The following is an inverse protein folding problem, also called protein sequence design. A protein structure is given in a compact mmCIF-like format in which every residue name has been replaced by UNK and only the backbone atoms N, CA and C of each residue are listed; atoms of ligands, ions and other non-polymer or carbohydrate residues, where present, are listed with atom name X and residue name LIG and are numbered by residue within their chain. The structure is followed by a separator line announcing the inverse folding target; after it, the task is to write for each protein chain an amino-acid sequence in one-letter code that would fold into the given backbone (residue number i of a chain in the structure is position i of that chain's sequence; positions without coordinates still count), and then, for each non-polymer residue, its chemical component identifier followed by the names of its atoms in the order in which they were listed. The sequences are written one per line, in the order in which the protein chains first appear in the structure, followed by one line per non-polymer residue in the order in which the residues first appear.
data_IF_444024218477
#
_entry.id   IF_444024218477
#
_cell.length_a   1.000
_cell.length_b   1.000
_cell.length_c   1.000
_cell.angle_alpha   90.00
_cell.angle_beta   90.00
_cell.angle_gamma   90.00
#
_symmetry.space_group_name_H-M   'P 1'
#
loop_
_entity.id
_entity.type
_entity.pdbx_description
1 polymer ?
#
# COMPACT_ATOMS: atom_id res chain seq x y z
N UNK A 1 1.75 -0.68 33.38
CA UNK A 1 1.54 0.52 32.25
C UNK A 1 2.83 1.76 32.10
N UNK A 2 3.31 1.24 30.86
CA UNK A 2 4.17 2.16 30.32
C UNK A 2 3.87 2.84 29.53
N UNK A 3 3.52 4.28 29.61
CA UNK A 3 2.94 4.86 28.09
C UNK A 3 4.85 4.92 27.90
N UNK A 4 4.82 4.37 26.44
CA UNK A 4 5.49 4.56 25.42
C UNK A 4 4.58 5.62 24.37
N UNK A 5 5.34 7.10 23.86
CA UNK A 5 4.52 7.50 23.01
C UNK A 5 4.87 6.75 21.56
N UNK A 6 3.93 6.63 20.69
CA UNK A 6 4.35 6.06 19.75
C UNK A 6 4.86 7.30 18.74
N UNK A 7 5.88 6.99 17.71
CA UNK A 7 6.87 7.93 17.28
C UNK A 7 5.93 7.23 15.45
N UNK A 8 5.58 8.38 14.47
CA UNK A 8 5.31 7.78 13.20
C UNK A 8 7.07 8.65 12.55
N UNK A 9 7.21 7.65 11.52
CA UNK A 9 8.20 8.38 10.95
C UNK A 9 7.41 8.08 9.64
N UNK A 10 7.38 8.88 8.71
CA UNK A 10 7.32 9.21 7.45
C UNK A 10 8.48 10.38 7.13
N UNK A 11 9.95 10.06 6.39
CA UNK A 11 10.89 10.42 5.98
C UNK A 11 10.50 11.50 4.95
N UNK A 12 10.72 12.99 5.72
CA UNK A 12 10.64 14.15 4.51
C UNK A 12 10.80 15.06 5.06
N UNK A 13 9.63 15.60 6.04
CA UNK A 13 9.98 17.02 6.51
C UNK A 13 9.39 17.66 7.58
N UNK A 14 8.73 16.56 8.43
CA UNK A 14 7.70 17.41 9.62
C UNK A 14 8.68 17.46 11.01
N UNK A 15 10.05 17.22 11.21
CA UNK A 15 10.78 17.31 12.38
C UNK A 15 11.13 18.72 12.34
N UNK A 16 10.55 19.75 12.41
CA UNK A 16 10.65 20.88 12.55
C UNK A 16 10.26 21.71 14.08
N UNK A 17 9.47 20.99 14.64
CA UNK A 17 9.00 21.26 15.59
C UNK A 17 8.21 20.49 17.01
N UNK A 18 9.94 19.94 17.55
CA UNK A 18 9.74 19.34 18.97
C UNK A 18 10.94 20.47 19.56
N UNK A 19 10.31 21.63 20.07
CA UNK A 19 10.86 22.26 20.85
C UNK A 19 11.02 21.53 22.45
N UNK A 20 12.40 21.26 22.97
CA UNK A 20 12.81 21.37 24.47
C UNK A 20 12.05 20.34 25.20
N UNK A 21 12.86 18.88 24.74
CA UNK A 21 12.96 17.75 25.71
C UNK A 21 14.28 17.08 25.37
N UNK A 22 14.89 16.92 26.33
CA UNK A 22 16.31 15.71 26.03
C UNK A 22 16.20 14.63 25.42
N UNK A 23 16.17 14.24 24.38
CA UNK A 23 16.38 12.88 24.13
C UNK A 23 16.99 12.12 24.44
N UNK A 24 16.42 11.04 25.72
CA UNK A 24 17.22 10.07 26.07
C UNK A 24 17.94 9.25 24.96
N UNK A 25 19.32 9.01 25.04
CA UNK A 25 20.10 8.58 23.96
C UNK A 25 19.57 6.84 23.90
N UNK A 26 19.08 6.31 22.54
CA UNK A 26 19.19 4.86 22.07
C UNK A 26 17.40 4.49 21.91
N UNK A 27 16.36 5.72 21.28
CA UNK A 27 15.31 5.33 20.93
C UNK A 27 15.45 4.20 19.74
N UNK A 28 14.72 2.98 19.96
CA UNK A 28 14.70 2.01 18.85
C UNK A 28 13.10 1.99 18.74
N UNK A 29 13.14 1.94 17.29
CA UNK A 29 11.29 1.94 16.64
C UNK A 29 11.40 0.57 15.95
N UNK A 30 10.50 -0.39 16.12
CA UNK A 30 9.98 -1.30 15.22
C UNK A 30 9.47 -1.59 14.61
N UNK A 31 9.61 -1.58 13.14
CA UNK A 31 8.82 -1.33 11.84
C UNK A 31 8.17 -2.06 11.11
N UNK A 32 7.05 -2.94 10.94
CA UNK A 32 6.62 -4.37 10.30
C UNK A 32 5.97 -3.77 9.14
N UNK A 33 6.51 -4.58 7.99
CA UNK A 33 5.91 -5.09 6.84
C UNK A 33 5.89 -6.33 6.24
N UNK A 34 4.77 -6.61 5.11
CA UNK A 34 4.45 -8.03 4.37
C UNK A 34 5.02 -8.08 3.39
N UNK A 35 6.02 -6.54 2.67
CA UNK A 35 6.92 -6.06 1.24
C UNK A 35 8.12 -6.23 1.29
N UNK A 36 8.49 -7.62 0.79
CA UNK A 36 9.62 -8.38 0.78
C UNK A 36 10.68 -6.87 -0.69
N UNK A 37 9.30 -6.92 -1.80
CA UNK A 37 9.94 -6.17 -2.47
C UNK A 37 10.64 -4.80 -2.76
N UNK A 38 10.09 -4.08 -2.16
CA UNK A 38 10.45 -2.89 -1.49
C UNK A 38 11.86 -2.64 -0.68
N UNK A 39 12.32 -3.61 0.13
CA UNK A 39 13.11 -3.98 1.31
C UNK A 39 14.38 -2.62 1.03
N UNK A 40 15.05 -3.19 -0.29
CA UNK A 40 16.37 -2.34 -0.40
C UNK A 40 15.82 -0.76 -0.29
N UNK A 41 15.08 0.16 -0.80
CA UNK A 41 14.29 0.75 -0.66
C UNK A 41 14.21 1.90 0.44
N UNK A 42 13.42 1.28 1.20
CA UNK A 42 13.27 1.27 2.53
C UNK A 42 13.89 1.35 3.53
N UNK A 43 15.46 0.72 3.37
CA UNK A 43 16.76 0.44 4.23
C UNK A 43 17.24 1.63 3.50
N UNK A 44 17.54 2.27 2.30
CA UNK A 44 17.66 3.22 1.79
C UNK A 44 17.18 4.49 3.09
N UNK A 45 15.94 4.54 2.71
CA UNK A 45 15.46 5.45 3.54
C UNK A 45 15.47 5.79 4.88
N UNK A 46 15.36 4.37 5.84
CA UNK A 46 15.74 4.29 7.63
C UNK A 46 17.12 4.67 7.65
N UNK A 47 18.49 4.11 6.78
CA UNK A 47 19.88 4.76 6.86
C UNK A 47 19.87 6.39 6.87
N UNK A 48 18.95 7.12 5.66
CA UNK A 48 18.84 8.53 5.63
C UNK A 48 18.37 9.15 6.81
N UNK A 49 17.21 8.69 7.46
CA UNK A 49 16.62 8.99 8.32
C UNK A 49 17.29 9.13 9.66
N UNK A 50 17.68 7.79 10.32
CA UNK A 50 19.19 7.70 11.21
C UNK A 50 20.07 8.50 10.94
N UNK A 51 20.63 8.94 9.72
CA UNK A 51 21.88 10.09 9.50
C UNK A 51 20.90 11.49 10.14
N UNK A 52 19.54 11.63 9.91
CA UNK A 52 19.39 13.05 10.28
C UNK A 52 18.79 13.36 11.58
N UNK A 53 18.72 11.53 12.48
CA UNK A 53 18.32 11.92 13.68
C UNK A 53 18.96 10.77 14.61
N UNK A 54 20.30 10.69 14.74
CA UNK A 54 21.55 9.91 15.89
C UNK A 54 20.56 9.25 16.54
N UNK A 55 19.72 9.70 17.27
CA UNK A 55 19.17 9.21 18.51
C UNK A 55 18.19 8.02 18.37
N UNK A 56 17.52 7.74 17.33
CA UNK A 56 16.88 6.80 16.92
C UNK A 56 17.55 5.99 15.93
N UNK A 57 16.95 4.41 15.93
CA UNK A 57 17.60 3.32 15.44
C UNK A 57 16.28 2.63 14.61
N UNK A 58 16.06 2.55 13.54
CA UNK A 58 14.87 1.74 12.94
C UNK A 58 15.02 0.02 12.31
N UNK A 59 14.15 -0.91 13.38
CA UNK A 59 14.31 -1.84 13.00
C UNK A 59 13.11 -2.63 12.35
N UNK A 60 13.67 -2.83 10.76
CA UNK A 60 12.43 -3.21 10.24
C UNK A 60 12.64 -4.70 10.02
N UNK A 61 11.32 -5.15 10.26
CA UNK A 61 11.08 -6.99 10.13
C UNK A 61 9.98 -7.48 8.84
N UNK A 62 10.14 -8.10 8.45
CA UNK A 62 9.26 -8.26 7.72
C UNK A 62 8.56 -9.72 7.78
N UNK A 63 7.43 -9.68 7.96
CA UNK A 63 6.57 -10.63 7.81
C UNK A 63 5.78 -11.19 6.49
N UNK A 64 6.07 -11.91 5.57
CA UNK A 64 5.54 -11.96 4.47
C UNK A 64 3.74 -12.67 4.79
N UNK A 65 3.68 -13.71 4.11
CA UNK A 65 2.12 -14.78 3.95
C UNK A 65 1.70 -14.94 5.72
N UNK A 66 2.45 -14.93 6.08
CA UNK A 66 2.35 -14.78 8.13
C UNK A 66 2.30 -13.37 8.85
N UNK A 67 1.79 -12.40 8.06
CA UNK A 67 1.76 -10.91 8.29
C UNK A 67 0.87 -10.51 9.54
N UNK A 68 -0.52 -10.93 9.00
CA UNK A 68 -1.38 -10.55 10.12
C UNK A 68 -1.36 -12.07 11.56
N UNK A 69 -1.27 -12.93 11.36
CA UNK A 69 -1.08 -14.10 12.81
C UNK A 69 0.03 -13.54 13.45
N UNK A 70 0.93 -13.11 12.85
CA UNK A 70 1.93 -12.26 13.80
C UNK A 70 2.28 -11.47 14.33
N UNK A 71 1.05 -10.32 13.51
CA UNK A 71 1.17 -9.06 14.35
C UNK A 71 -0.03 -9.07 14.89
N UNK A 72 -1.32 -9.84 15.18
CA UNK A 72 -2.03 -10.28 16.33
C UNK A 72 -1.77 -11.13 17.78
N UNK A 73 -0.38 -12.11 17.38
CA UNK A 73 0.55 -12.69 18.14
C UNK A 73 1.10 -11.64 19.00
N UNK A 74 1.28 -10.81 18.54
CA UNK A 74 2.36 -9.75 18.73
C UNK A 74 1.74 -9.03 20.05
N UNK A 75 0.14 -8.30 19.45
CA UNK A 75 -0.55 -8.00 20.56
C UNK A 75 -1.01 -9.09 21.71
N UNK A 76 -1.21 -10.22 21.13
CA UNK A 76 -1.68 -10.90 22.17
C UNK A 76 -0.44 -11.20 23.40
N UNK A 77 0.68 -10.97 23.02
CA UNK A 77 2.02 -11.07 23.68
C UNK A 77 2.72 -9.61 24.48
N UNK A 78 1.65 -9.06 24.27
CA UNK A 78 1.78 -7.25 24.57
C UNK A 78 3.42 -6.83 24.14
N UNK A 79 3.61 -7.29 23.38
CA UNK A 79 4.51 -6.93 22.21
C UNK A 79 5.08 -6.34 20.57
N UNK A 80 3.75 -5.72 20.43
CA UNK A 80 3.54 -4.56 19.32
C UNK A 80 5.16 -4.32 18.46
N UNK A 81 4.70 -3.96 17.23
CA UNK A 81 5.78 -2.93 16.59
C UNK A 81 4.90 -1.55 16.96
N UNK A 82 6.42 -0.72 16.86
CA UNK A 82 5.85 0.73 17.29
C UNK A 82 4.81 1.16 15.30
N UNK A 83 5.50 0.80 14.98
CA UNK A 83 5.02 0.80 13.30
C UNK A 83 4.54 -0.11 12.68
N UNK A 84 3.52 -0.19 12.28
CA UNK A 84 2.80 -1.53 10.98
C UNK A 84 2.11 -1.17 9.91
N UNK A 85 2.42 -1.63 8.89
CA UNK A 85 0.98 -1.76 7.78
C UNK A 85 0.01 -2.39 8.15
N UNK A 86 -1.45 -1.82 8.14
CA UNK A 86 -3.14 -1.66 8.86
C UNK A 86 -3.16 -2.97 7.61
N UNK A 87 -3.27 -4.35 8.01
CA UNK A 87 -3.82 -5.21 7.10
C UNK A 87 -4.86 -5.10 6.76
N UNK A 88 -5.15 -5.30 4.85
CA UNK A 88 -6.03 -5.20 4.13
C UNK A 88 -7.13 -5.94 4.48
N UNK A 89 -7.44 -6.80 5.15
CA UNK A 89 -8.55 -7.96 5.16
C UNK A 89 -9.41 -7.70 6.76
N UNK A 90 -8.64 -6.56 7.04
CA UNK A 90 -9.18 -6.07 8.81
C UNK A 90 -9.51 -5.11 8.99
N UNK A 91 -11.15 -4.65 8.98
CA UNK A 91 -11.20 -3.62 9.28
C UNK A 91 -10.60 -2.46 9.90
N UNK A 92 -10.34 -1.15 9.46
CA UNK A 92 -9.73 0.36 10.42
C UNK A 92 -10.45 0.15 11.63
N UNK A 93 -11.94 0.48 11.70
CA UNK A 93 -12.70 0.56 13.03
C UNK A 93 -12.54 -0.67 13.83
N UNK A 94 -12.69 -1.73 13.51
CA UNK A 94 -12.23 -2.94 14.66
C UNK A 94 -10.57 -2.75 14.65
N UNK A 95 -9.44 -2.10 14.59
CA UNK A 95 -8.03 -2.26 14.98
C UNK A 95 -8.16 -1.29 15.70
N UNK A 96 -9.37 0.55 15.42
CA UNK A 96 -8.95 1.66 16.53
C UNK A 96 -9.73 1.01 17.36
N UNK A 97 -10.86 0.58 17.44
CA UNK A 97 -11.95 -0.59 18.81
C UNK A 97 -11.06 -1.50 20.12
N UNK A 98 -10.16 -1.88 18.90
CA UNK A 98 -9.09 -3.02 19.48
C UNK A 98 -8.23 -2.37 20.36
N UNK A 99 -7.84 -0.81 20.33
CA UNK A 99 -6.70 -0.07 20.70
C UNK A 99 -5.73 -0.18 20.27
N UNK A 100 -5.38 -0.66 18.76
CA UNK A 100 -4.17 -0.83 17.97
C UNK A 100 -3.42 0.57 16.83
N UNK A 101 -4.03 1.21 16.85
CA UNK A 101 -3.77 2.34 16.18
C UNK A 101 -4.15 3.74 17.28
N UNK A 102 -3.45 4.49 17.32
CA UNK A 102 -3.24 6.38 17.91
C UNK A 102 -4.17 6.94 16.73
N UNK A 103 -4.69 7.92 17.11
CA UNK A 103 -5.39 9.17 16.37
C UNK A 103 -3.74 9.95 16.11
N UNK A 104 -3.88 10.49 14.51
CA UNK A 104 -2.63 10.93 13.88
C UNK A 104 -2.68 12.29 13.98
N UNK A 105 -3.80 13.29 14.57
CA UNK A 105 -4.65 14.59 14.39
C UNK A 105 -3.43 15.89 14.51
N UNK A 106 -2.28 15.41 15.47
CA UNK A 106 -1.58 16.27 15.83
C UNK A 106 -0.46 16.46 15.33
N UNK A 107 0.15 15.23 14.02
CA UNK A 107 0.95 15.17 13.32
C UNK A 107 0.31 15.75 11.21
N UNK A 108 -1.03 15.31 11.15
CA UNK A 108 -1.53 15.45 10.38
C UNK A 108 -1.90 17.30 10.39
N UNK A 109 -1.39 17.91 10.34
CA UNK A 109 -1.43 19.48 9.78
C UNK A 109 -2.14 19.59 8.53
N UNK A 110 -2.52 21.05 8.17
CA UNK A 110 -2.91 21.52 7.17
C UNK A 110 -1.74 21.49 5.44
N UNK A 111 -0.51 21.64 6.07
CA UNK A 111 0.89 21.14 5.06
C UNK A 111 0.70 19.99 4.80
N UNK A 112 0.97 19.60 5.87
CA UNK A 112 1.49 18.17 5.53
C UNK A 112 -0.12 17.23 4.70
N UNK A 113 -1.05 17.46 4.71
CA UNK A 113 -2.41 17.18 3.70
C UNK A 113 -2.23 17.75 2.48
N UNK A 114 -1.33 19.05 2.49
CA UNK A 114 -1.32 19.81 1.30
C UNK A 114 -0.64 18.73 -0.01
N UNK A 115 0.79 17.80 0.81
CA UNK A 115 1.60 17.11 0.13
C UNK A 115 0.35 15.64 -1.28
N UNK A 116 -0.54 15.64 -0.30
CA UNK A 116 -1.40 14.52 -1.16
C UNK A 116 -2.59 14.73 -1.84
N UNK A 117 -2.74 13.97 -3.16
CA UNK A 117 -4.43 14.52 -3.33
C UNK A 117 -5.18 14.64 -2.73
N UNK A 118 -5.78 15.59 -3.11
CA UNK A 118 -7.50 15.79 -2.33
C UNK A 118 -8.39 14.56 -2.25
N UNK A 119 -8.66 14.87 -1.29
CA UNK A 119 -9.76 13.58 -0.90
C UNK A 119 -8.50 12.15 -0.10
N UNK A 120 -7.54 11.96 -0.41
CA UNK A 120 -6.77 10.64 0.59
C UNK A 120 -7.61 10.42 1.63
N UNK A 121 -7.85 10.92 2.43
CA UNK A 121 -7.99 10.33 3.83
C UNK A 121 -9.92 10.17 3.54
N UNK A 122 -10.03 8.90 4.07
CA UNK A 122 -11.23 8.39 3.42
C UNK A 122 -12.03 7.25 4.94
N UNK A 123 -13.04 7.91 5.04
CA UNK A 123 -13.85 7.09 5.86
C UNK A 123 -13.55 5.54 5.44
N UNK A 124 -13.36 4.67 6.93
CA UNK A 124 -13.53 3.24 7.07
C UNK A 124 -11.72 3.35 6.92
N UNK A 125 -11.54 3.72 5.79
CA UNK A 125 -9.78 3.80 5.31
C UNK A 125 -8.71 4.07 6.05
N UNK A 126 -8.63 5.72 6.42
CA UNK A 126 -7.79 5.85 7.25
C UNK A 126 -8.45 7.40 7.97
N UNK A 127 -9.75 6.99 8.03
CA UNK A 127 -10.52 8.45 8.81
C UNK A 127 -11.68 7.14 9.85
N UNK A 128 -11.74 7.44 11.32
CA UNK A 128 -12.61 6.61 12.10
C UNK A 128 -13.12 7.71 13.22
N UNK A 129 -14.61 7.71 12.70
CA UNK A 129 -14.91 8.89 14.02
C UNK A 129 -14.48 10.31 13.69
N UNK A 130 -14.32 10.61 12.59
CA UNK A 130 -13.81 12.20 12.28
C UNK A 130 -11.95 11.97 12.83
N UNK A 131 -11.51 10.92 13.18
CA UNK A 131 -9.83 10.93 13.29
C UNK A 131 -8.70 10.22 12.50
N UNK A 132 -7.76 10.73 12.49
CA UNK A 132 -7.17 10.23 11.26
C UNK A 132 -6.13 8.84 11.68
N UNK A 133 -6.28 8.01 11.61
CA UNK A 133 -5.68 6.83 12.18
C UNK A 133 -4.70 5.44 11.13
N UNK A 134 -4.21 6.45 9.70
CA UNK A 134 -2.91 5.70 9.21
C UNK A 134 -3.24 6.69 8.04
N UNK A 135 -1.81 6.59 7.47
CA UNK A 135 -1.09 7.48 6.50
C UNK A 135 -1.40 6.28 5.34
N UNK A 136 -1.64 7.06 4.44
CA UNK A 136 -1.49 5.95 2.79
C UNK A 136 0.02 6.39 2.25
N UNK A 137 0.36 4.84 2.07
CA UNK A 137 2.13 5.11 2.01
C UNK A 137 2.35 4.46 0.18
N UNK A 138 1.01 3.99 -0.11
CA UNK A 138 0.73 3.61 -2.01
C UNK A 138 -0.67 4.04 -2.60
N UNK A 139 -0.88 3.74 -3.07
CA UNK A 139 -2.47 4.33 -4.28
C UNK A 139 -2.06 3.18 -5.39
N UNK A 140 -3.16 2.37 -5.51
CA UNK A 140 -2.66 1.44 -6.73
C UNK A 140 -3.61 1.86 -7.73
N UNK A 141 -3.30 2.38 -8.82
CA UNK A 141 -4.01 2.21 -9.97
C UNK A 141 -3.71 1.23 -11.38
N UNK A 142 -4.99 0.73 -11.81
CA UNK A 142 -4.67 0.05 -12.87
C UNK A 142 -4.64 0.63 -14.18
N UNK A 143 -3.82 0.41 -14.95
CA UNK A 143 -3.25 0.77 -16.03
C UNK A 143 -3.32 -0.71 -17.04
N UNK A 144 -3.80 -0.18 -18.28
CA UNK A 144 -3.28 -0.88 -19.45
C UNK A 144 -2.27 -1.24 -20.12
N UNK A 145 -1.50 -2.08 -20.04
CA UNK A 145 0.26 -2.60 -20.86
C UNK A 145 -0.58 -3.14 -21.62
N UNK A 146 -0.57 -3.06 -23.03
CA UNK A 146 -0.52 -3.94 -24.48
C UNK A 146 0.64 -3.61 -25.01
N UNK A 147 1.27 -5.25 -25.88
CA UNK A 147 2.14 -5.30 -26.47
C UNK A 147 1.99 -4.98 -27.93
N UNK A 148 2.72 -3.75 -28.36
CA UNK A 148 2.83 -3.22 -29.77
C UNK A 148 2.85 -3.92 -30.65
N UNK A 149 4.30 -5.01 -30.64
CA UNK A 149 4.50 -6.01 -31.15
C UNK A 149 3.29 -6.87 -32.08
N UNK A 150 2.43 -7.49 -30.81
CA UNK A 150 1.33 -8.57 -30.92
C UNK A 150 0.44 -7.99 -32.05
N UNK A 151 0.09 -6.31 -31.64
CA UNK A 151 -0.61 -5.79 -32.53
C UNK A 151 -0.38 -5.61 -34.00
N UNK A 152 1.11 -5.32 -34.20
CA UNK A 152 1.27 -5.46 -35.59
C UNK A 152 1.31 -6.99 -36.49
N UNK A 153 1.32 -7.85 -35.69
CA UNK A 153 1.40 -9.26 -35.99
C UNK A 153 -0.32 -9.51 -36.09
N UNK A 154 -0.91 -8.86 -35.51
CA UNK A 154 -2.64 -9.50 -35.92
C UNK A 154 -2.95 -8.35 -36.89
N UNK A 155 -2.21 -7.59 -37.27
CA UNK A 155 -3.04 -6.71 -38.23
C UNK A 155 -3.73 -5.23 -37.74
N UNK A 156 -3.35 -4.88 -36.17
CA UNK A 156 -3.97 -3.98 -35.53
C UNK A 156 -2.67 -2.67 -35.54
N UNK A 157 -3.16 -1.42 -35.50
CA UNK A 157 -2.19 -0.54 -35.72
C UNK A 157 -2.01 -0.47 -33.73
N UNK A 158 -0.18 -0.53 -33.61
CA UNK A 158 0.01 0.03 -32.47
C UNK A 158 0.13 1.34 -31.63
N UNK A 159 -0.14 2.49 -32.39
CA UNK A 159 -0.58 3.47 -31.58
C UNK A 159 -2.17 3.82 -31.56
N UNK A 160 -3.22 3.22 -31.87
CA UNK A 160 -4.22 3.11 -31.45
C UNK A 160 -4.64 2.08 -30.22
N UNK A 161 -4.78 1.69 -28.79
CA UNK A 161 -5.12 1.35 -27.78
C UNK A 161 -6.82 1.11 -27.89
N UNK A 162 -6.88 0.12 -27.70
CA UNK A 162 -8.59 0.01 -27.03
C UNK A 162 -9.25 0.23 -25.80
N UNK A 163 -10.14 1.57 -26.44
CA UNK A 163 -10.62 2.50 -25.29
C UNK A 163 -12.07 2.00 -24.77
N UNK A 164 -12.48 0.49 -25.13
CA UNK A 164 -13.40 0.44 -24.49
C UNK A 164 -13.33 -0.99 -24.40
N UNK A 165 -14.25 -2.30 -23.18
CA UNK A 165 -13.65 -3.46 -23.46
C UNK A 165 -14.70 -3.84 -24.40
N UNK A 166 -15.47 -3.68 -25.52
CA UNK A 166 -15.90 -4.26 -26.51
C UNK A 166 -14.55 -4.29 -27.09
N UNK A 167 -13.41 -2.82 -27.38
CA UNK A 167 -12.35 -3.17 -28.43
C UNK A 167 -11.19 -4.24 -27.86
N UNK A 168 -11.07 -4.03 -26.54
CA UNK A 168 -10.26 -5.11 -25.55
C UNK A 168 -10.62 -6.65 -26.26
N UNK A 169 -11.79 -6.92 -26.21
CA UNK A 169 -12.06 -8.27 -26.21
C UNK A 169 -11.88 -8.41 -27.73
N UNK A 170 -12.10 -7.47 -28.61
CA UNK A 170 -12.08 -7.87 -29.89
C UNK A 170 -10.42 -7.67 -30.52
N UNK A 171 -9.88 -7.02 -29.62
CA UNK A 171 -8.72 -6.91 -30.07
C UNK A 171 -8.17 -8.15 -29.43
N UNK A 172 -7.56 -8.58 -28.45
CA UNK A 172 -7.32 -9.82 -28.08
C UNK A 172 -7.89 -10.80 -28.97
N UNK A 173 -9.05 -11.40 -29.22
CA UNK A 173 -9.47 -12.38 -30.28
C UNK A 173 -8.76 -12.47 -31.47
N UNK A 174 -8.87 -10.92 -32.02
CA UNK A 174 -7.30 -11.02 -33.21
C UNK A 174 -5.66 -11.30 -32.83
N UNK A 175 -5.68 -11.21 -31.95
CA UNK A 175 -3.81 -11.18 -31.44
C UNK A 175 -4.25 -12.74 -30.96
N UNK A 176 -4.89 -13.42 -30.50
CA UNK A 176 -4.70 -14.69 -30.10
C UNK A 176 -5.04 -15.92 -31.55
N UNK A 177 -5.98 -15.46 -32.64
CA UNK A 177 -6.14 -16.00 -33.41
C UNK A 177 -4.59 -16.16 -34.65
N UNK A 178 -3.54 -14.58 -34.39
CA UNK A 178 -2.46 -14.59 -35.41
C UNK A 178 -1.64 -15.30 -34.18
N UNK A 179 -1.97 -15.55 -32.76
CA UNK A 179 -0.98 -16.39 -32.05
C UNK A 179 -0.37 -17.69 -32.71
N UNK A 180 -1.94 -18.56 -32.97
CA UNK A 180 -1.68 -19.74 -33.26
C UNK A 180 -1.50 -21.02 -32.20
N UNK A 181 -1.73 -20.62 -31.05
CA UNK A 181 -0.99 -21.18 -29.78
C UNK A 181 0.25 -20.68 -29.21
N UNK A 182 1.15 -20.08 -29.68
CA UNK A 182 2.18 -19.38 -29.54
C UNK A 182 2.14 -18.25 -28.19
N UNK A 183 1.23 -17.12 -28.79
CA UNK A 183 0.67 -15.81 -27.87
C UNK A 183 -0.69 -16.19 -27.71
N UNK A 184 -1.13 -15.08 -26.86
CA UNK A 184 -2.49 -14.76 -26.74
C UNK A 184 -3.00 -12.91 -26.19
N UNK A 185 -3.79 -13.05 -26.47
CA UNK A 185 -4.22 -11.43 -26.59
C UNK A 185 -4.52 -10.65 -25.18
N UNK A 186 -4.98 -11.86 -24.41
CA UNK A 186 -5.21 -11.28 -23.29
C UNK A 186 -4.68 -12.76 -22.03
N UNK A 187 -4.37 -12.53 -20.94
CA UNK A 187 -3.51 -13.63 -19.86
C UNK A 187 -3.91 -12.71 -18.85
N UNK A 188 -4.32 -13.75 -17.87
CA UNK A 188 -4.92 -13.11 -16.64
C UNK A 188 -4.13 -14.62 -15.55
N UNK A 189 -2.88 -14.06 -14.48
CA UNK A 189 -2.96 -15.45 -13.61
C UNK A 189 -3.72 -16.11 -12.68
N UNK A 190 -4.31 -16.63 -12.99
CA UNK A 190 -5.33 -17.78 -12.07
C UNK A 190 -4.95 -18.95 -11.43
N UNK A 191 -3.23 -19.09 -11.54
CA UNK A 191 -2.99 -20.22 -10.56
C UNK A 191 -3.55 -20.50 -8.93
N UNK A 192 -2.88 -19.24 -8.37
CA UNK A 192 -3.88 -18.46 -7.16
C UNK A 192 -4.82 -18.01 -7.20
N UNK A 193 -5.78 -18.19 -5.95
CA UNK A 193 -7.04 -18.18 -5.95
C UNK A 193 -7.14 -16.14 -5.59
N UNK A 194 -6.61 -15.76 -4.83
CA UNK A 194 -5.90 -14.83 -4.52
C UNK A 194 -6.03 -13.94 -5.92
N UNK A 195 -4.98 -14.40 -6.77
CA UNK A 195 -4.21 -13.65 -7.43
C UNK A 195 -6.04 -13.32 -8.53
N UNK A 196 -6.36 -14.32 -8.82
CA UNK A 196 -7.70 -14.89 -9.50
C UNK A 196 -8.74 -13.25 -9.06
N UNK A 197 -8.90 -13.61 -7.85
CA UNK A 197 -10.06 -12.11 -7.14
C UNK A 197 -9.73 -11.21 -7.44
N UNK A 198 -8.44 -10.51 -7.64
CA UNK A 198 -7.82 -9.29 -7.32
C UNK A 198 -8.17 -9.00 -8.99
N UNK A 199 -7.91 -9.91 -9.37
CA UNK A 199 -7.47 -9.21 -11.25
C UNK A 199 -9.26 -9.13 -12.02
N UNK A 200 -9.76 -9.65 -11.19
CA UNK A 200 -11.58 -9.89 -11.69
C UNK A 200 -11.88 -8.48 -11.19
N UNK A 201 -11.67 -8.90 -9.75
CA UNK A 201 -12.12 -7.68 -9.11
C UNK A 201 -11.73 -6.03 -9.76
N UNK A 202 -10.11 -6.30 -10.06
CA UNK A 202 -9.81 -4.37 -10.70
C UNK A 202 -10.27 -4.55 -11.79
N UNK A 203 -10.63 -5.30 -13.11
CA UNK A 203 -11.36 -5.56 -14.30
C UNK A 203 -13.16 -4.63 -13.81
N UNK A 204 -13.40 -5.43 -13.07
CA UNK A 204 -15.05 -4.81 -12.58
C UNK A 204 -15.04 -3.65 -12.04
N UNK A 205 -14.15 -3.59 -11.23
CA UNK A 205 -14.21 -1.89 -10.30
C UNK A 205 -13.66 -0.93 -12.14
N UNK A 206 -13.13 -1.00 -12.71
CA UNK A 206 -12.59 -0.48 -13.87
C UNK A 206 -14.06 -0.13 -14.96
N UNK A 207 -14.41 -1.13 -15.21
CA UNK A 207 -15.72 -1.00 -16.03
C UNK A 207 -17.04 -0.41 -14.96
N UNK A 208 -17.02 0.30 -13.76
CA UNK A 208 -17.74 0.60 -13.24
C UNK A 208 -18.61 -0.43 -11.97
N UNK A 209 -18.27 -1.48 -11.80
CA UNK A 209 -18.76 -2.37 -11.07
C UNK A 209 -18.04 -1.53 -9.65
N UNK A 210 -19.11 -1.70 -8.38
CA UNK A 210 -18.76 -1.57 -7.42
C UNK A 210 -18.12 -2.41 -6.92
N UNK A 211 -16.75 -2.40 -6.18
CA UNK A 211 -16.40 -3.90 -5.17
C UNK A 211 -17.60 -4.56 -4.38
N UNK A 212 -17.36 -5.73 -4.18
CA UNK A 212 -17.75 -6.38 -2.68
C UNK A 212 -17.95 -5.34 -1.72
N UNK A 213 -19.16 -5.19 -1.10
CA UNK A 213 -19.95 -4.17 -0.08
C UNK A 213 -19.08 -5.56 1.02
#
# INVERSE_FOLDING_TARGET
MRRINQIIIILGVVFALLGGSEGVAGTKIVFWTWNRHDMEVKERLFEKFEQEHPDIDVEMVIHADQYQDMLKLAWDAEMPPDVFQIPENTLVVQQVEAGWLTPLDQWITPEFKARYMPGIFRKHISLVKGHIYGILSSIFTAKLFYNKTLFKRAGLDPEVPPKTWGELRDYAKKITKAGKGRFYGFVIGAKDPWVYSMNVEWMAMVAGGTGFN
#
